data_IF_997954970154
#
_entry.id   IF_997954970154
#
_cell.length_a   1.000
_cell.length_b   1.000
_cell.length_c   1.000
_cell.angle_alpha   90.00
_cell.angle_beta   90.00
_cell.angle_gamma   90.00
#
_symmetry.space_group_name_H-M   'P 1'
#
loop_
_entity.id
_entity.type
_entity.pdbx_description
1 polymer ?
#
# COMPACT_ATOMS: atom_id res chain seq x y z
N UNK A 1 -9.33 -45.89 -36.13
CA UNK A 1 -8.79 -45.35 -35.05
C UNK A 1 -7.78 -43.51 -35.19
N UNK A 2 -8.87 -42.95 -35.21
CA UNK A 2 -8.10 -41.27 -35.43
C UNK A 2 -7.57 -40.62 -34.37
N UNK A 3 -6.26 -40.86 -34.61
CA UNK A 3 -5.33 -40.29 -33.33
C UNK A 3 -5.87 -38.80 -33.54
N UNK A 4 -6.65 -38.45 -32.58
CA UNK A 4 -7.01 -36.79 -32.27
C UNK A 4 -5.68 -36.14 -31.58
N UNK A 5 -4.96 -35.40 -32.20
CA UNK A 5 -3.69 -34.38 -31.64
C UNK A 5 -4.47 -33.49 -31.28
N UNK A 6 -4.27 -33.92 -29.86
CA UNK A 6 -4.60 -32.52 -28.80
C UNK A 6 -3.13 -31.30 -29.43
N UNK A 7 -3.69 -30.08 -29.90
CA UNK A 7 -3.12 -28.82 -30.07
C UNK A 7 -2.96 -28.06 -28.49
N UNK A 8 -1.97 -28.50 -28.22
CA UNK A 8 -1.78 -27.36 -26.72
C UNK A 8 -1.81 -25.57 -27.43
N UNK A 9 -2.97 -25.02 -26.56
CA UNK A 9 -3.15 -23.71 -26.90
C UNK A 9 -1.91 -23.17 -27.19
N UNK A 10 -1.94 -22.21 -27.60
CA UNK A 10 -0.53 -21.70 -28.16
C UNK A 10 -0.55 -20.20 -26.30
N UNK A 11 0.96 -20.88 -25.79
CA UNK A 11 1.30 -20.07 -24.53
C UNK A 11 1.32 -18.61 -25.37
N UNK A 12 0.55 -17.61 -24.33
CA UNK A 12 0.50 -16.47 -24.33
C UNK A 12 1.88 -15.88 -24.19
N UNK A 13 2.33 -15.24 -25.59
CA UNK A 13 3.56 -14.02 -25.31
C UNK A 13 3.43 -13.18 -24.13
N UNK A 14 5.02 -12.86 -23.44
CA UNK A 14 4.94 -11.38 -22.69
C UNK A 14 4.11 -10.24 -22.71
N UNK A 15 4.38 -9.75 -24.37
CA UNK A 15 3.33 -8.60 -25.01
C UNK A 15 2.07 -9.39 -24.82
N UNK A 16 1.05 -9.99 -25.11
CA UNK A 16 0.05 -11.03 -24.75
C UNK A 16 -0.33 -10.52 -23.54
N UNK A 17 0.62 -10.65 -22.43
CA UNK A 17 0.38 -10.98 -20.98
C UNK A 17 0.43 -9.40 -20.78
N UNK A 18 0.98 -8.54 -21.42
CA UNK A 18 1.30 -7.02 -20.51
C UNK A 18 -0.17 -6.43 -21.14
N UNK A 19 -0.51 -6.51 -22.44
CA UNK A 19 -1.75 -5.79 -22.87
C UNK A 19 -2.87 -6.52 -22.69
N UNK A 20 -3.13 -7.92 -22.37
CA UNK A 20 -4.74 -8.15 -21.11
C UNK A 20 -4.74 -7.81 -19.75
N UNK A 21 -3.11 -7.89 -19.19
CA UNK A 21 -2.98 -7.83 -18.00
C UNK A 21 -3.23 -6.03 -17.68
N UNK A 22 -3.01 -4.92 -18.36
CA UNK A 22 -2.86 -3.41 -18.30
C UNK A 22 -3.99 -2.72 -19.76
N UNK A 23 -5.42 -3.63 -20.48
CA UNK A 23 -5.77 -2.97 -21.75
C UNK A 23 -6.04 -1.65 -21.45
N UNK A 24 -5.50 -0.82 -22.81
CA UNK A 24 -5.67 0.12 -22.98
C UNK A 24 -7.39 0.62 -22.43
N UNK A 25 -8.41 -0.63 -22.61
CA UNK A 25 -10.10 -0.94 -23.09
C UNK A 25 -10.60 -2.21 -22.65
N UNK A 26 -11.67 -1.81 -21.53
CA UNK A 26 -11.88 -3.13 -21.10
C UNK A 26 -11.48 -3.30 -19.71
N UNK A 27 -11.88 -4.69 -19.52
CA UNK A 27 -11.62 -4.97 -18.00
C UNK A 27 -10.44 -6.13 -18.15
N UNK A 28 -8.87 -5.82 -17.18
CA UNK A 28 -7.86 -6.40 -16.74
C UNK A 28 -8.03 -7.81 -17.07
N UNK A 29 -7.47 -8.60 -17.44
CA UNK A 29 -7.26 -10.29 -17.18
C UNK A 29 -7.00 -10.38 -15.57
N UNK A 30 -7.70 -11.11 -14.62
CA UNK A 30 -7.25 -10.98 -13.38
C UNK A 30 -6.27 -12.06 -13.46
N UNK A 31 -5.82 -12.94 -14.15
CA UNK A 31 -4.28 -13.96 -14.50
C UNK A 31 -3.42 -13.58 -14.61
N UNK A 32 -3.47 -12.87 -15.81
CA UNK A 32 -2.19 -12.45 -16.40
C UNK A 32 -1.66 -11.03 -15.45
N UNK A 33 -2.83 -10.29 -14.96
CA UNK A 33 -2.67 -9.35 -13.84
C UNK A 33 -1.87 -9.79 -12.53
N UNK A 34 -2.52 -10.63 -12.02
CA UNK A 34 -1.93 -11.61 -10.84
C UNK A 34 -0.48 -11.94 -11.17
N UNK A 35 0.04 -12.76 -12.03
CA UNK A 35 1.34 -13.08 -12.84
C UNK A 35 2.50 -11.95 -12.62
N UNK A 36 1.39 -10.55 -13.35
CA UNK A 36 2.46 -9.74 -13.45
C UNK A 36 3.09 -8.83 -12.30
N UNK A 37 2.24 -8.57 -11.36
CA UNK A 37 2.10 -7.58 -10.34
C UNK A 37 2.87 -8.37 -9.30
N UNK A 38 2.91 -9.94 -9.21
CA UNK A 38 3.02 -11.25 -8.41
C UNK A 38 4.92 -11.50 -9.03
N UNK A 39 5.50 -10.82 -9.86
CA UNK A 39 6.44 -11.18 -10.43
C UNK A 39 7.20 -9.45 -9.53
N UNK A 40 6.60 -8.33 -10.02
CA UNK A 40 7.10 -7.52 -9.63
C UNK A 40 7.40 -7.04 -8.12
N UNK A 41 6.11 -7.57 -7.16
CA UNK A 41 6.47 -8.03 -6.03
C UNK A 41 7.33 -9.02 -5.59
N UNK A 42 7.87 -10.05 -6.26
CA UNK A 42 8.84 -10.59 -5.69
C UNK A 42 10.38 -9.90 -6.09
N UNK A 43 10.39 -8.98 -7.11
CA UNK A 43 11.41 -7.89 -7.92
C UNK A 43 11.28 -7.11 -6.38
N UNK A 44 10.52 -6.46 -6.10
CA UNK A 44 10.48 -5.25 -5.11
C UNK A 44 11.13 -5.61 -3.73
N UNK A 45 10.44 -6.96 -3.01
CA UNK A 45 10.77 -7.70 -1.93
C UNK A 45 12.63 -7.86 -2.04
N UNK A 46 13.09 -8.64 -3.18
CA UNK A 46 13.93 -8.89 -3.42
C UNK A 46 15.20 -7.68 -3.37
N UNK A 47 14.43 -6.89 -3.82
CA UNK A 47 15.59 -5.27 -3.63
C UNK A 47 15.71 -4.25 -2.20
N UNK A 48 14.21 -4.49 -1.61
CA UNK A 48 14.28 -3.94 -0.46
C UNK A 48 14.68 -4.83 0.64
N UNK A 49 15.61 -6.39 0.18
CA UNK A 49 16.39 -7.47 1.46
C UNK A 49 17.18 -6.48 2.20
N UNK A 50 17.05 -7.01 3.29
CA UNK A 50 18.34 -6.58 3.95
C UNK A 50 20.15 -7.05 3.52
N UNK A 51 20.68 -6.04 3.97
CA UNK A 51 22.19 -6.15 3.58
C UNK A 51 22.98 -7.64 3.66
N UNK A 52 22.49 -8.50 4.32
CA UNK A 52 23.25 -9.50 4.40
C UNK A 52 23.00 -10.23 3.47
N UNK A 53 22.07 -9.77 2.15
CA UNK A 53 21.13 -10.33 0.97
C UNK A 53 21.98 -9.71 -0.23
N UNK A 54 23.08 -8.92 0.14
CA UNK A 54 23.60 -7.79 -0.89
C UNK A 54 24.00 -8.73 -2.28
N UNK A 55 24.12 -10.21 -2.30
CA UNK A 55 24.73 -10.89 -3.59
C UNK A 55 23.70 -11.19 -4.16
N UNK A 56 22.44 -11.21 -3.98
CA UNK A 56 20.51 -11.79 -4.27
C UNK A 56 20.32 -10.29 -4.84
N UNK A 57 20.22 -9.22 -4.63
CA UNK A 57 19.33 -7.63 -4.56
C UNK A 57 19.60 -7.05 -6.07
N UNK A 58 18.66 -7.07 -6.83
CA UNK A 58 18.75 -6.77 -7.97
C UNK A 58 19.32 -5.78 -8.30
N UNK A 59 19.79 -5.14 -9.48
CA UNK A 59 20.16 -4.32 -9.53
C UNK A 59 19.17 -3.51 -10.51
N UNK A 60 18.74 -2.14 -10.09
CA UNK A 60 17.84 -1.22 -10.71
C UNK A 60 17.84 -1.00 -12.09
N UNK A 61 17.06 -1.51 -12.63
CA UNK A 61 16.68 -1.44 -14.11
C UNK A 61 17.19 -2.45 -15.09
N UNK A 62 18.07 -3.12 -14.39
CA UNK A 62 19.01 -4.68 -14.95
C UNK A 62 17.96 -5.70 -15.84
N UNK A 63 16.62 -5.87 -15.15
CA UNK A 63 15.66 -6.90 -15.80
C UNK A 63 14.27 -6.05 -17.19
N UNK A 64 14.87 -6.16 -18.32
CA UNK A 64 13.78 -5.69 -19.14
C UNK A 64 12.36 -6.13 -19.07
N UNK A 65 12.23 -7.06 -18.73
CA UNK A 65 10.91 -7.58 -18.60
C UNK A 65 10.59 -6.71 -17.33
N UNK A 66 10.68 -6.81 -16.68
CA UNK A 66 10.39 -5.92 -15.41
C UNK A 66 9.96 -4.27 -15.40
N UNK A 67 11.08 -3.76 -16.17
CA UNK A 67 10.95 -2.27 -16.91
C UNK A 67 9.62 -2.10 -17.47
N UNK A 68 9.16 -3.21 -18.64
CA UNK A 68 8.30 -3.46 -19.25
C UNK A 68 7.25 -3.11 -18.68
N UNK A 69 6.88 -4.22 -17.02
CA UNK A 69 5.66 -4.59 -16.51
C UNK A 69 5.71 -2.99 -15.38
N UNK A 70 6.61 -2.49 -15.23
CA UNK A 70 6.64 -1.35 -14.45
C UNK A 70 6.18 -0.03 -15.52
N UNK A 71 6.31 -0.09 -16.43
CA UNK A 71 6.00 1.33 -17.58
C UNK A 71 4.65 0.96 -17.90
N UNK A 72 4.07 -0.26 -18.42
CA UNK A 72 3.00 -0.90 -18.55
C UNK A 72 1.77 -0.69 -17.78
N UNK A 73 2.15 -0.62 -16.44
CA UNK A 73 0.87 -0.54 -15.11
C UNK A 73 1.39 1.13 -15.17
N UNK A 74 2.12 1.51 -14.48
CA UNK A 74 2.30 3.14 -14.67
C UNK A 74 1.40 3.76 -15.62
N UNK A 75 1.58 3.01 -16.52
CA UNK A 75 0.50 4.07 -17.85
C UNK A 75 -0.80 3.94 -17.37
N UNK A 76 -1.18 2.50 -17.02
CA UNK A 76 -1.94 2.28 -16.88
C UNK A 76 -3.05 2.86 -16.00
N UNK A 77 -2.01 3.14 -14.60
CA UNK A 77 -2.48 4.00 -13.51
C UNK A 77 -2.95 5.30 -14.22
N UNK A 78 -1.69 5.91 -14.69
CA UNK A 78 -1.90 7.05 -15.11
C UNK A 78 -3.35 7.58 -15.94
N UNK A 79 -3.84 6.40 -16.86
CA UNK A 79 -5.15 6.72 -17.48
C UNK A 79 -6.48 6.40 -16.91
N UNK A 80 -6.49 5.92 -15.54
CA UNK A 80 -7.65 5.77 -14.14
C UNK A 80 -7.63 6.98 -13.47
N UNK A 81 -6.41 8.23 -13.66
CA UNK A 81 -6.97 9.67 -13.25
C UNK A 81 -7.42 10.51 -13.59
N UNK A 82 -8.63 10.78 -13.21
CA UNK A 82 -9.26 12.03 -13.43
C UNK A 82 -8.62 13.61 -13.64
N UNK A 83 -7.67 13.74 -14.65
CA UNK A 83 -6.83 14.76 -14.51
C UNK A 83 -7.68 16.22 -14.43
N UNK A 84 -8.95 16.03 -14.80
CA UNK A 84 -9.57 17.37 -14.62
C UNK A 84 -10.06 17.52 -13.12
N UNK A 85 -10.31 16.42 -12.63
CA UNK A 85 -10.58 16.90 -10.93
C UNK A 85 -9.65 17.35 -10.08
N UNK A 86 -8.12 17.16 -10.75
CA UNK A 86 -6.95 17.66 -9.79
C UNK A 86 -6.87 19.24 -9.91
N UNK A 87 -6.09 19.60 -8.62
CA UNK A 87 -6.36 21.26 -8.18
C UNK A 87 -5.39 22.00 -8.75
N UNK A 88 -5.69 23.04 -9.15
CA UNK A 88 -5.12 24.00 -9.89
C UNK A 88 -4.06 24.76 -9.33
N UNK A 89 -3.92 24.87 -7.95
CA UNK A 89 -2.85 25.69 -7.31
C UNK A 89 -3.03 25.06 -6.05
N UNK A 90 -2.17 25.47 -4.77
CA UNK A 90 -1.87 25.00 -3.68
C UNK A 90 -2.94 25.43 -2.28
N UNK A 91 -3.87 26.42 -2.50
CA UNK A 91 -4.90 26.58 -2.31
C UNK A 91 -6.19 25.59 -2.39
N UNK A 92 -6.38 25.43 -4.08
CA UNK A 92 -7.50 24.07 -4.01
C UNK A 92 -6.70 22.65 -3.53
N UNK A 93 -5.42 22.84 -3.65
CA UNK A 93 -5.17 21.41 -3.17
C UNK A 93 -5.32 21.14 -1.99
N UNK A 94 -5.64 22.03 -0.68
CA UNK A 94 -5.82 21.29 0.77
C UNK A 94 -7.20 21.08 0.51
N UNK A 95 -8.49 21.56 -0.14
CA UNK A 95 -9.28 21.67 -0.29
C UNK A 95 -9.73 20.52 -0.85
N UNK A 96 -9.62 19.68 -1.74
CA UNK A 96 -9.52 18.63 -2.08
C UNK A 96 -8.87 17.42 -1.48
N UNK A 97 -7.39 17.28 -1.25
CA UNK A 97 -6.65 16.60 -0.43
C UNK A 97 -7.18 16.11 0.70
N UNK A 98 -8.20 17.08 1.41
CA UNK A 98 -9.16 16.62 2.59
C UNK A 98 -10.58 15.91 2.58
N UNK A 99 -11.11 16.04 1.28
CA UNK A 99 -12.04 15.74 0.88
C UNK A 99 -12.13 14.31 -0.07
N UNK A 100 -10.50 13.92 -0.64
CA UNK A 100 -10.40 12.69 -0.48
C UNK A 100 -9.67 11.73 0.01
N UNK A 101 -8.94 12.05 1.12
CA UNK A 101 -9.01 11.36 2.07
C UNK A 101 -10.25 11.13 3.14
N UNK A 102 -11.05 11.79 3.64
CA UNK A 102 -11.85 11.78 4.08
C UNK A 102 -13.06 10.66 3.45
N UNK A 103 -12.99 10.66 2.24
CA UNK A 103 -13.75 9.66 0.86
C UNK A 103 -12.84 8.08 1.33
N UNK A 104 -11.94 8.40 1.79
CA UNK A 104 -10.78 7.19 1.31
C UNK A 104 -10.98 6.64 2.89
N UNK A 105 -11.52 6.77 3.93
CA UNK A 105 -11.62 6.29 5.40
C UNK A 105 -12.36 4.93 5.34
N UNK A 106 -13.41 4.95 4.82
CA UNK A 106 -14.19 4.00 4.35
C UNK A 106 -15.12 3.29 5.83
N UNK A 107 -15.62 3.90 6.14
CA UNK A 107 -16.66 4.02 7.49
C UNK A 107 -17.29 3.07 7.58
N UNK A 108 -17.83 2.45 6.74
CA UNK A 108 -18.58 0.78 6.79
C UNK A 108 -17.80 0.02 7.60
N UNK A 109 -16.60 -0.16 6.60
CA UNK A 109 -15.40 -0.93 6.32
C UNK A 109 -15.23 -1.13 7.92
N UNK A 110 -14.87 0.22 8.65
CA UNK A 110 -14.00 0.78 10.05
C UNK A 110 -15.53 0.04 10.99
N UNK A 111 -16.75 0.10 10.42
CA UNK A 111 -17.77 -0.32 11.30
C UNK A 111 -18.15 -1.60 11.36
N UNK A 112 -17.72 -2.53 10.40
CA UNK A 112 -17.55 -3.70 10.07
C UNK A 112 -16.25 -4.55 10.75
N UNK A 113 -15.25 -3.66 11.22
CA UNK A 113 -14.30 -4.16 11.58
C UNK A 113 -13.88 -4.21 13.46
N UNK A 114 -14.62 -2.75 13.71
CA UNK A 114 -15.09 -2.10 14.89
C UNK A 114 -16.13 -3.00 15.96
N UNK A 115 -17.05 -3.41 15.16
CA UNK A 115 -18.33 -4.22 15.95
C UNK A 115 -18.98 -5.83 15.59
N UNK A 116 -18.61 -6.12 13.95
CA UNK A 116 -18.61 -7.41 13.26
C UNK A 116 -17.82 -8.57 13.23
N UNK A 117 -16.93 -8.22 12.71
CA UNK A 117 -15.67 -8.99 12.29
C UNK A 117 -15.14 -10.23 13.15
N UNK A 118 -14.83 -11.07 13.17
CA UNK A 118 -14.65 -12.44 14.04
C UNK A 118 -13.14 -12.26 14.19
N UNK A 119 -12.39 -13.11 15.00
CA UNK A 119 -10.80 -13.15 15.22
C UNK A 119 -10.41 -13.74 13.48
N UNK A 120 -10.72 -14.73 13.17
CA UNK A 120 -10.59 -15.03 11.98
C UNK A 120 -10.16 -13.93 10.62
N UNK A 121 -11.30 -13.26 10.53
CA UNK A 121 -11.25 -12.30 10.02
C UNK A 121 -10.73 -10.97 10.08
N UNK A 122 -10.53 -10.54 11.56
CA UNK A 122 -9.58 -9.44 11.87
C UNK A 122 -8.31 -9.95 11.73
N UNK A 123 -7.58 -11.38 11.57
CA UNK A 123 -6.28 -11.97 11.58
C UNK A 123 -6.14 -11.97 10.12
N UNK A 124 -6.76 -12.21 8.89
CA UNK A 124 -6.79 -12.30 7.75
C UNK A 124 -6.50 -10.28 7.34
N UNK A 125 -7.12 -9.80 8.28
CA UNK A 125 -6.59 -8.40 7.49
C UNK A 125 -5.51 -8.11 8.25
N UNK A 126 -4.63 -8.30 9.45
CA UNK A 126 -3.71 -8.07 9.54
C UNK A 126 -2.51 -8.46 8.49
N UNK A 127 -3.02 -9.89 8.11
CA UNK A 127 -2.10 -10.79 7.19
C UNK A 127 -2.09 -9.89 5.66
N UNK A 128 -3.33 -9.14 5.63
CA UNK A 128 -2.99 -8.39 4.06
C UNK A 128 -2.28 -6.74 4.38
N UNK A 129 -2.48 -6.58 5.43
CA UNK A 129 -1.53 -5.28 6.23
C UNK A 129 -0.23 -5.14 6.11
N UNK A 130 0.23 -6.33 6.61
CA UNK A 130 1.46 -7.17 6.81
C UNK A 130 2.15 -6.94 5.12
N UNK A 131 2.30 -7.03 4.02
CA UNK A 131 2.13 -6.24 2.70
C UNK A 131 2.70 -5.34 2.41
N UNK A 132 2.37 -4.65 2.93
CA UNK A 132 2.73 -2.62 3.04
C UNK A 132 3.41 -2.93 4.33
N UNK A 133 2.38 -2.79 5.72
CA UNK A 133 3.09 -2.11 7.03
C UNK A 133 4.38 -2.70 7.76
N UNK A 134 5.18 -3.78 7.16
CA UNK A 134 6.42 -4.42 7.25
C UNK A 134 7.64 -4.16 6.98
N UNK A 135 7.24 -2.59 5.73
CA UNK A 135 8.22 -1.78 5.16
C UNK A 135 7.86 -0.62 5.32
N UNK A 136 7.22 0.16 6.17
CA UNK A 136 6.77 0.95 6.11
C UNK A 136 8.16 2.26 6.53
N UNK A 137 8.85 1.69 7.38
CA UNK A 137 10.07 3.01 7.85
C UNK A 137 10.98 2.50 6.76
N UNK A 138 11.70 1.99 5.36
CA UNK A 138 11.91 2.16 4.75
C UNK A 138 11.40 2.96 3.85
N UNK A 139 10.15 3.19 3.86
CA UNK A 139 9.36 3.76 2.70
C UNK A 139 9.52 5.16 3.17
N UNK A 140 9.61 5.27 4.34
CA UNK A 140 9.54 6.91 4.95
C UNK A 140 10.91 7.27 4.83
N UNK A 141 12.12 6.51 4.81
CA UNK A 141 13.35 6.81 4.70
C UNK A 141 13.83 6.71 3.18
N UNK A 142 13.27 6.23 2.25
CA UNK A 142 12.78 6.32 0.78
C UNK A 142 12.79 7.82 0.16
N UNK A 143 11.45 8.06 0.82
CA UNK A 143 11.01 9.63 0.00
C UNK A 143 11.37 10.25 1.41
N UNK A 144 11.89 10.74 2.18
CA UNK A 144 13.32 11.61 2.89
C UNK A 144 14.26 11.87 1.69
N UNK A 145 14.79 11.25 0.64
CA UNK A 145 15.85 11.41 -0.04
C UNK A 145 15.54 12.45 -0.95
N UNK A 146 17.04 13.55 -0.68
CA UNK A 146 16.69 14.68 -1.67
C UNK A 146 15.41 15.41 -1.40
N UNK A 147 14.72 15.89 -0.32
CA UNK A 147 13.86 16.67 0.17
C UNK A 147 15.27 17.55 1.06
N UNK A 148 14.48 18.79 1.04
CA UNK A 148 15.07 20.39 1.51
C UNK A 148 14.52 20.91 2.58
N UNK A 149 14.80 21.80 3.62
CA UNK A 149 14.53 22.72 4.27
C UNK A 149 13.65 22.04 5.42
N UNK A 150 11.96 22.24 5.42
CA UNK A 150 11.12 22.16 6.60
C UNK A 150 10.61 20.66 6.38
N UNK A 151 10.55 20.20 5.02
CA UNK A 151 9.99 19.28 4.07
C UNK A 151 11.10 17.83 4.83
N UNK A 152 12.63 18.25 4.77
CA UNK A 152 13.40 17.02 5.32
C UNK A 152 13.09 17.01 6.50
N UNK A 153 12.94 17.94 7.37
CA UNK A 153 12.41 18.02 9.12
C UNK A 153 11.23 17.13 9.56
N UNK A 154 10.51 17.75 8.68
CA UNK A 154 8.90 16.99 8.87
C UNK A 154 9.07 15.59 8.86
N UNK A 155 9.72 15.03 7.83
CA UNK A 155 9.75 13.29 7.16
C UNK A 155 10.59 12.75 8.29
N UNK A 156 12.03 13.76 8.27
CA UNK A 156 12.84 12.95 9.63
C UNK A 156 12.35 12.65 10.86
N UNK A 157 11.24 13.91 11.57
CA UNK A 157 10.30 13.73 12.58
C UNK A 157 9.77 12.16 12.49
N UNK A 158 9.01 12.54 11.65
CA UNK A 158 8.27 10.79 11.55
C UNK A 158 8.97 9.81 11.16
N UNK A 159 9.90 9.85 10.30
CA UNK A 159 10.56 8.66 10.44
C UNK A 159 11.00 8.14 11.25
N UNK A 160 11.73 9.12 12.60
CA UNK A 160 11.92 8.84 14.06
C UNK A 160 11.15 7.94 15.15
N UNK A 161 10.04 8.29 14.89
CA UNK A 161 8.83 7.91 15.36
C UNK A 161 8.45 6.46 14.91
N UNK A 162 8.86 6.41 13.73
CA UNK A 162 8.50 5.02 13.16
C UNK A 162 10.25 3.82 13.72
N UNK A 163 10.85 4.81 14.30
CA UNK A 163 12.33 3.89 14.97
C UNK A 163 11.98 4.19 16.70
N UNK A 164 10.32 4.23 16.81
CA UNK A 164 10.43 4.39 18.31
C UNK A 164 10.69 5.22 19.30
N UNK A 165 11.33 6.75 18.38
CA UNK A 165 12.58 7.45 19.68
C UNK A 165 13.91 6.51 19.68
N UNK A 166 14.51 5.92 18.98
CA UNK A 166 15.60 4.62 19.60
C UNK A 166 14.88 4.12 20.88
N UNK A 167 14.12 3.71 21.01
CA UNK A 167 13.65 2.44 22.12
C UNK A 167 13.37 0.82 20.94
N UNK A 168 13.98 -0.02 20.89
CA UNK A 168 13.89 -0.84 19.53
C UNK A 168 12.44 -1.36 20.24
N UNK A 169 12.03 -1.64 21.53
CA UNK A 169 10.91 -2.29 22.00
C UNK A 169 9.13 -1.07 20.70
N UNK A 170 9.70 0.21 20.91
CA UNK A 170 8.73 1.05 20.24
C UNK A 170 9.02 1.18 18.77
N UNK A 171 9.71 -0.01 18.10
CA UNK A 171 10.23 0.41 16.59
C UNK A 171 8.70 -0.11 16.09
N UNK A 172 7.79 0.54 15.07
CA UNK A 172 6.78 0.33 14.65
C UNK A 172 6.49 -1.06 14.09
N UNK A 173 7.49 -1.29 13.22
CA UNK A 173 7.40 -2.76 12.29
C UNK A 173 7.88 -3.97 13.06
N UNK A 174 8.74 -3.51 13.99
CA UNK A 174 8.79 -4.66 15.18
C UNK A 174 7.35 -5.04 16.06
N UNK A 175 6.66 -3.78 16.44
CA UNK A 175 5.62 -4.25 17.19
C UNK A 175 4.69 -4.64 16.29
N UNK A 176 4.37 -4.61 14.95
CA UNK A 176 3.72 -5.06 13.87
C UNK A 176 4.02 -6.26 13.34
N UNK A 177 5.19 -6.84 13.58
CA UNK A 177 5.60 -8.06 13.48
C UNK A 177 5.13 -8.70 14.91
N UNK A 178 5.17 -8.36 15.94
CA UNK A 178 4.63 -9.14 16.85
C UNK A 178 3.29 -9.44 17.26
N UNK A 179 2.16 -8.62 16.36
CA UNK A 179 0.68 -8.32 15.99
C UNK A 179 0.61 -9.60 15.03
N UNK A 180 1.72 -9.62 13.64
CA UNK A 180 1.48 -10.30 12.85
C UNK A 180 1.79 -12.09 13.40
N UNK A 181 2.61 -11.97 14.08
CA UNK A 181 2.87 -13.47 14.73
C UNK A 181 2.00 -14.24 15.38
N UNK A 182 1.34 -13.32 16.30
CA UNK A 182 -0.05 -13.73 17.03
C UNK A 182 -1.47 -13.71 15.87
N UNK A 183 -0.84 -13.00 14.74
CA UNK A 183 -2.77 -13.43 14.14
C UNK A 183 -2.09 -14.55 12.80
N UNK A 184 -1.02 -14.31 12.56
CA UNK A 184 -0.40 -16.20 11.81
C UNK A 184 -1.05 -17.35 12.54
N UNK A 185 -0.36 -17.08 13.90
CA UNK A 185 -0.87 -18.74 14.99
C UNK A 185 -2.42 -19.03 15.08
N UNK A 186 -3.35 -17.61 15.23
CA UNK A 186 -4.58 -18.08 15.07
C UNK A 186 -5.42 -18.51 14.11
N UNK A 187 -4.88 -18.06 12.59
CA UNK A 187 -5.52 -18.49 11.02
C UNK A 187 -5.03 -19.68 11.46
N UNK A 188 -3.78 -20.25 11.43
CA UNK A 188 -2.99 -21.77 11.15
C UNK A 188 -4.07 -22.69 12.36
N UNK A 189 -4.36 -21.70 13.54
CA UNK A 189 -4.84 -23.36 14.48
C UNK A 189 -6.07 -23.40 14.36
N UNK A 190 -6.98 -22.29 13.34
CA UNK A 190 -8.25 -22.19 12.57
C UNK A 190 -7.97 -23.24 11.54
N UNK A 191 -6.77 -23.37 10.39
CA UNK A 191 -6.87 -23.69 9.05
C UNK A 191 -7.28 -22.73 7.91
N UNK A 192 -7.39 -21.87 8.22
CA UNK A 192 -7.89 -20.56 6.95
C UNK A 192 -6.64 -20.61 6.26
N UNK A 193 -7.35 -21.03 5.32
CA UNK A 193 -6.26 -20.17 4.18
C UNK A 193 -6.10 -19.30 3.47
N UNK A 194 -5.00 -18.37 3.36
CA UNK A 194 -4.39 -17.24 3.29
C UNK A 194 -4.21 -16.90 1.82
N UNK A 195 -4.76 -18.05 0.87
CA UNK A 195 -4.80 -17.71 -0.53
C UNK A 195 -5.26 -16.79 -1.07
N UNK A 196 -6.31 -16.34 -0.42
CA UNK A 196 -7.14 -15.33 -1.04
C UNK A 196 -6.36 -13.48 -1.15
N UNK A 197 -5.40 -13.42 -0.24
CA UNK A 197 -4.54 -12.81 0.17
C UNK A 197 -3.66 -12.45 -1.27
N UNK A 198 -3.39 -13.55 -1.43
CA UNK A 198 -2.71 -13.65 -3.38
C UNK A 198 -3.09 -13.34 -4.69
N UNK A 199 -3.72 -11.71 -4.48
CA UNK A 199 -4.55 -11.27 -5.56
C UNK A 199 -3.74 -9.99 -6.08
N UNK A 200 -4.52 -9.84 -7.24
CA UNK A 200 -4.12 -8.40 -7.75
C UNK A 200 -3.71 -6.92 -7.18
N UNK A 201 -5.04 -7.03 -6.57
CA UNK A 201 -5.43 -5.79 -5.53
C UNK A 201 -4.43 -5.79 -4.15
N UNK A 202 -4.23 -6.99 -3.88
CA UNK A 202 -3.40 -6.78 -2.83
C UNK A 202 -1.64 -6.70 -3.06
N UNK A 203 -1.27 -6.81 -4.21
CA UNK A 203 -0.02 -7.05 -4.84
C UNK A 203 0.02 -5.27 -5.54
N UNK A 204 -1.10 -4.53 -5.88
CA UNK A 204 -1.16 -3.26 -6.52
C UNK A 204 -0.93 -2.65 -5.31
N UNK A 205 -1.58 -2.72 -4.23
CA UNK A 205 -1.16 -1.90 -2.88
C UNK A 205 -0.24 -1.81 -2.25
N UNK A 206 0.63 -3.11 -2.27
CA UNK A 206 2.13 -2.98 -1.67
C UNK A 206 3.25 -2.64 -2.89
N UNK A 207 3.21 -2.87 -4.24
CA UNK A 207 3.67 -2.54 -5.25
C UNK A 207 3.77 -1.18 -5.70
N UNK A 208 2.82 -0.45 -5.51
CA UNK A 208 2.62 1.02 -5.58
C UNK A 208 3.74 1.88 -4.81
N UNK A 209 3.48 1.75 -3.42
CA UNK A 209 4.35 2.73 -2.77
C UNK A 209 5.99 1.99 -2.84
N UNK A 210 6.28 1.09 -3.19
CA UNK A 210 7.51 0.67 -3.59
C UNK A 210 8.06 1.08 -4.67
N UNK A 211 7.34 0.84 -6.20
CA UNK A 211 7.47 1.47 -7.40
C UNK A 211 7.74 3.10 -6.96
N UNK A 212 6.63 3.53 -6.37
CA UNK A 212 7.11 4.97 -6.24
C UNK A 212 8.42 5.63 -5.23
N UNK A 213 8.75 4.40 -4.22
CA UNK A 213 10.07 5.17 -3.61
C UNK A 213 11.66 4.48 -4.21
N UNK A 214 11.48 3.60 -4.80
CA UNK A 214 12.36 3.21 -5.49
C UNK A 214 12.98 3.77 -6.83
N UNK A 215 12.09 4.09 -7.37
CA UNK A 215 11.91 5.08 -8.60
C UNK A 215 11.97 6.60 -8.61
N UNK A 216 12.97 7.28 -8.09
CA UNK A 216 12.93 8.38 -7.22
C UNK A 216 12.60 9.65 -8.04
N UNK A 217 12.28 9.60 -9.89
CA UNK A 217 11.54 10.08 -10.18
C UNK A 217 10.25 10.47 -10.24
N UNK A 218 9.80 9.52 -9.83
CA UNK A 218 8.06 9.24 -8.61
C UNK A 218 8.13 9.67 -7.50
N UNK A 219 9.49 9.93 -7.23
CA UNK A 219 9.48 10.80 -5.70
C UNK A 219 8.02 11.90 -5.36
N UNK A 220 7.86 12.56 -6.00
CA UNK A 220 6.29 13.09 -5.99
C UNK A 220 4.81 12.63 -5.33
N UNK A 221 4.83 11.58 -6.31
CA UNK A 221 4.06 10.32 -6.39
C UNK A 221 3.93 9.83 -4.73
N UNK A 222 5.38 9.10 -4.60
CA UNK A 222 5.53 8.83 -3.52
C UNK A 222 4.86 9.53 -1.71
N UNK A 223 5.06 10.77 -2.46
CA UNK A 223 5.09 12.01 -0.91
C UNK A 223 3.06 12.70 -1.08
N UNK A 224 2.88 12.42 -2.51
CA UNK A 224 1.01 12.12 -2.30
C UNK A 224 0.43 11.31 -1.56
N UNK A 225 1.27 9.61 -1.79
CA UNK A 225 0.45 8.50 -1.76
C UNK A 225 1.04 8.64 -0.13
N UNK A 226 1.67 9.14 0.74
CA UNK A 226 2.32 9.27 2.16
C UNK A 226 1.52 9.77 2.97
N UNK A 227 1.09 10.96 2.36
CA UNK A 227 -0.24 11.73 3.13
C UNK A 227 -1.60 11.08 2.95
N UNK A 228 -1.93 10.69 2.31
CA UNK A 228 -3.24 9.46 1.93
C UNK A 228 -3.13 8.35 3.21
N UNK A 229 -2.18 8.21 3.29
CA UNK A 229 -1.68 6.89 4.24
C UNK A 229 -1.81 7.46 5.83
N UNK A 230 -1.05 8.58 6.05
CA UNK A 230 -0.99 9.38 7.01
C UNK A 230 -2.09 10.05 7.31
N UNK A 231 -3.13 10.83 6.58
CA UNK A 231 -4.57 11.15 6.90
C UNK A 231 -5.37 10.44 7.51
N UNK A 232 -5.42 9.46 6.51
CA UNK A 232 -6.24 8.59 6.97
C UNK A 232 -6.37 7.45 7.81
N UNK A 233 -5.21 6.59 8.40
CA UNK A 233 -5.21 5.52 8.84
C UNK A 233 -6.08 5.49 10.13
N UNK A 234 -5.97 6.63 10.98
CA UNK A 234 -6.10 6.47 12.49
C UNK A 234 -7.65 5.81 12.82
N UNK A 235 -8.57 6.76 12.21
CA UNK A 235 -9.62 5.74 11.85
C UNK A 235 -10.05 4.71 12.10
N UNK A 236 -9.07 3.66 10.91
CA UNK A 236 -8.93 2.36 10.85
C UNK A 236 -8.37 1.60 11.79
N UNK A 237 -7.10 2.69 12.39
CA UNK A 237 -6.88 1.81 13.59
C UNK A 237 -7.96 1.54 15.44
N UNK A 238 -8.28 2.46 14.88
CA UNK A 238 -9.16 2.84 15.94
C UNK A 238 -10.22 1.65 15.90
N UNK A 239 -10.89 1.56 14.53
CA UNK A 239 -11.65 0.26 14.65
C UNK A 239 -10.89 -1.37 15.03
N UNK A 240 -9.88 -1.66 14.26
CA UNK A 240 -9.15 -2.27 14.67
C UNK A 240 -8.76 -2.73 16.51
N UNK A 241 -8.18 -1.13 17.44
CA UNK A 241 -8.63 -1.88 18.76
C UNK A 241 -9.49 -2.14 19.05
N UNK A 242 -10.69 -1.16 18.70
CA UNK A 242 -11.82 -1.78 19.42
C UNK A 242 -12.46 -2.99 18.74
N UNK A 243 -12.19 -3.68 17.74
CA UNK A 243 -12.53 -5.10 17.26
C UNK A 243 -11.33 -6.08 17.90
N UNK A 244 -10.23 -5.69 18.35
CA UNK A 244 -9.24 -6.35 19.09
C UNK A 244 -9.91 -6.83 20.07
N UNK A 245 -9.88 -5.34 21.13
CA UNK A 245 -10.92 -5.47 22.65
C UNK A 245 -11.74 -6.40 22.44
N UNK A 246 -12.93 -5.85 21.77
CA UNK A 246 -14.01 -6.68 21.33
C UNK A 246 -13.91 -8.65 21.56
N UNK A 247 -12.45 -9.01 20.85
CA UNK A 247 -12.56 -10.17 20.43
C UNK A 247 -11.23 -11.25 21.36
N UNK A 248 -11.30 -10.13 22.44
CA UNK A 248 -9.81 -10.34 23.61
C UNK A 248 -8.55 -11.05 23.08
N UNK A 249 -8.47 -10.28 21.76
CA UNK A 249 -7.21 -10.30 21.75
C UNK A 249 -6.50 -9.74 22.86
N UNK A 250 -4.80 -9.82 23.28
CA UNK A 250 -3.96 -9.56 24.09
C UNK A 250 -3.70 -8.02 23.58
N UNK A 251 -3.61 -7.17 24.84
CA UNK A 251 -3.75 -5.77 24.28
C UNK A 251 -1.83 -5.63 24.40
N UNK A 252 -0.89 -6.46 24.36
CA UNK A 252 0.67 -6.16 24.17
C UNK A 252 0.36 -6.51 22.16
N UNK A 253 -0.73 -7.18 22.09
CA UNK A 253 -0.69 -7.95 20.03
C UNK A 253 -0.97 -6.52 19.35
N UNK A 254 -1.29 -5.55 19.84
CA UNK A 254 -2.39 -4.55 19.26
C UNK A 254 -1.84 -2.64 19.78
N UNK A 255 -0.32 -3.01 20.36
CA UNK A 255 0.46 -1.82 21.22
C UNK A 255 0.35 -1.29 19.50
N UNK A 256 0.64 -1.87 18.43
CA UNK A 256 1.20 -1.03 17.30
C UNK A 256 -0.12 0.00 16.61
N UNK A 257 -1.29 -1.16 16.88
CA UNK A 257 -2.74 -0.30 16.44
C UNK A 257 -2.81 1.03 17.11
N UNK A 258 -2.71 0.63 18.69
CA UNK A 258 -3.30 1.86 19.52
C UNK A 258 -2.32 2.84 19.47
N UNK A 259 -0.89 2.90 19.15
CA UNK A 259 -0.04 4.13 18.97
C UNK A 259 -0.35 4.80 17.78
N UNK A 260 -1.01 3.93 16.62
CA UNK A 260 -0.94 5.09 15.26
C UNK A 260 -2.62 5.61 15.40
N UNK A 261 -3.41 5.44 16.20
CA UNK A 261 -4.63 6.14 16.17
C UNK A 261 -4.42 7.56 16.70
N UNK A 262 -3.28 7.41 17.62
CA UNK A 262 -3.27 9.40 18.13
C UNK A 262 -2.03 9.74 17.19
N UNK A 263 -0.92 8.75 16.69
CA UNK A 263 -0.11 9.41 16.11
C UNK A 263 -0.26 9.78 14.78
N UNK A 264 -1.11 8.78 13.89
CA UNK A 264 -1.45 9.13 12.56
C UNK A 264 -2.00 10.48 12.65
N UNK A 265 -2.84 10.29 13.15
CA UNK A 265 -3.60 12.36 13.28
C UNK A 265 -2.92 13.45 13.12
N UNK A 266 -1.52 13.27 14.27
CA UNK A 266 -0.57 14.58 14.19
C UNK A 266 0.62 14.44 13.14
N UNK A 267 0.63 13.23 12.57
CA UNK A 267 1.52 13.06 11.03
C UNK A 267 0.69 13.78 10.26
N UNK A 268 -0.82 13.43 10.05
CA UNK A 268 -1.57 13.50 8.93
C UNK A 268 -1.78 14.95 8.53
N UNK A 269 -1.61 16.06 9.95
CA UNK A 269 -1.88 17.42 9.61
C UNK A 269 -0.06 18.07 9.73
N UNK A 270 0.82 17.32 10.09
CA UNK A 270 2.18 17.74 10.04
C UNK A 270 2.38 17.64 9.09
N UNK A 271 2.50 16.03 8.11
CA UNK A 271 2.93 16.01 6.59
C UNK A 271 2.11 17.01 5.46
N UNK A 272 0.71 17.71 6.01
CA UNK A 272 -0.01 18.24 5.30
C UNK A 272 0.58 19.92 5.68
N UNK A 273 1.19 20.44 6.09
CA UNK A 273 1.55 22.16 6.70
C UNK A 273 3.12 21.38 6.00
N UNK A 274 4.09 20.43 6.54
CA UNK A 274 5.60 20.33 6.37
C UNK A 274 5.71 20.18 5.36
N UNK A 275 5.32 18.80 4.76
CA UNK A 275 5.64 18.29 3.43
C UNK A 275 4.87 18.78 2.18
N UNK A 276 3.40 19.10 2.21
CA UNK A 276 2.71 19.54 1.19
C UNK A 276 2.80 21.08 0.34
N UNK A 277 2.10 21.89 1.71
CA UNK A 277 2.48 23.14 1.46
C UNK A 277 3.81 23.50 0.73
N UNK A 278 5.16 23.14 1.68
CA UNK A 278 6.40 24.00 0.83
C UNK A 278 6.56 23.66 -0.62
N UNK A 279 5.95 22.59 -1.07
CA UNK A 279 5.89 21.96 -2.37
C UNK A 279 4.84 22.38 -3.14
N UNK A 280 3.79 22.05 -3.01
CA UNK A 280 2.66 22.31 -3.79
C UNK A 280 2.81 23.71 -5.26
N UNK A 281 3.06 25.06 -4.41
CA UNK A 281 3.15 26.23 -4.89
C UNK A 281 4.73 26.72 -5.63
N UNK A 282 5.37 25.23 -5.48
CA UNK A 282 6.87 25.43 -6.03
C UNK A 282 6.98 25.34 -7.63
N UNK A 283 6.16 24.45 -8.39
CA UNK A 283 5.13 24.49 -9.35
C UNK A 283 4.38 23.66 -10.00
N UNK A 284 3.47 23.83 -10.84
CA UNK A 284 2.32 23.27 -11.34
C UNK A 284 2.44 21.84 -11.50
N UNK A 285 3.88 21.18 -11.98
CA UNK A 285 4.12 20.32 -12.80
C UNK A 285 4.71 19.19 -10.96
N UNK A 286 4.96 20.00 -10.11
CA UNK A 286 4.81 19.00 -9.28
C UNK A 286 3.48 19.09 -8.17
N UNK A 287 3.17 20.23 -7.96
CA UNK A 287 1.95 19.87 -7.37
C UNK A 287 0.55 19.01 -8.59
N UNK A 288 0.89 18.61 -9.94
CA UNK A 288 0.06 17.63 -10.37
C UNK A 288 0.42 16.47 -10.10
N UNK A 289 2.01 16.19 -9.84
CA UNK A 289 2.39 15.24 -9.96
C UNK A 289 2.06 14.03 -8.29
N UNK A 290 2.27 15.20 -7.29
CA UNK A 290 1.59 14.79 -5.93
C UNK A 290 -0.15 14.10 -6.19
N UNK A 291 -0.70 15.38 -6.72
CA UNK A 291 -1.94 15.42 -6.94
C UNK A 291 -2.06 14.09 -7.49
N UNK A 292 -1.78 13.46 -8.50
CA UNK A 292 -2.01 11.82 -9.27
C UNK A 292 -1.25 10.88 -8.23
N UNK A 293 -0.25 11.34 -7.32
CA UNK A 293 0.12 9.97 -6.42
C UNK A 293 -0.97 10.12 -5.47
N UNK A 294 -1.63 11.00 -5.07
CA UNK A 294 -2.94 11.28 -3.87
C UNK A 294 -4.33 9.78 -4.52
N UNK A 295 -4.42 10.27 -5.77
CA UNK A 295 -5.51 10.39 -6.86
C UNK A 295 -5.53 8.68 -6.60
N UNK A 296 -4.18 8.22 -7.14
CA UNK A 296 -3.95 7.14 -7.55
C UNK A 296 -3.88 5.89 -6.57
N UNK A 297 -3.23 6.65 -5.23
CA UNK A 297 -3.11 5.59 -3.66
C UNK A 297 -4.48 5.53 -3.41
N UNK A 298 -5.47 6.48 -3.62
CA UNK A 298 -6.85 6.06 -3.09
C UNK A 298 -7.56 5.16 -3.26
N UNK A 299 -7.70 5.49 -5.03
CA UNK A 299 -8.17 4.07 -5.70
C UNK A 299 -7.58 2.85 -5.80
N UNK A 300 -6.28 2.59 -5.57
CA UNK A 300 -5.72 1.45 -5.49
C UNK A 300 -6.09 0.80 -3.85
N UNK A 301 -5.80 1.61 -2.85
CA UNK A 301 -6.16 1.29 -1.35
C UNK A 301 -7.47 0.87 -1.50
N UNK A 302 -8.69 1.60 -1.62
CA UNK A 302 -10.44 1.40 -2.03
C UNK A 302 -10.20 -0.09 -2.50
N UNK A 303 -9.86 -0.57 -3.56
CA UNK A 303 -9.94 -1.77 -4.59
C UNK A 303 -9.13 -2.84 -3.66
N UNK A 304 -8.21 -2.58 -3.01
CA UNK A 304 -7.48 -3.60 -2.09
C UNK A 304 -8.30 -3.59 -0.40
N UNK A 305 -8.96 -2.89 -0.26
CA UNK A 305 -10.24 -2.86 1.04
C UNK A 305 -11.07 -3.87 0.80
N UNK A 306 -11.99 -2.87 -0.29
CA UNK A 306 -13.32 -3.92 -1.23
C UNK A 306 -12.64 -4.97 -1.66
N UNK A 307 -11.90 -5.61 -2.01
CA UNK A 307 -11.57 -7.08 -1.45
C UNK A 307 -11.19 -7.79 -0.51
N UNK A 308 -10.43 -7.42 0.46
CA UNK A 308 -9.76 -7.94 1.78
C UNK A 308 -11.00 -8.07 2.42
N UNK A 309 -12.32 -7.11 2.41
CA UNK A 309 -13.24 -7.22 3.19
C UNK A 309 -13.95 -8.36 2.67
N UNK A 310 -14.17 -8.32 1.52
CA UNK A 310 -14.56 -9.77 0.86
C UNK A 310 -14.34 -10.88 1.14
N UNK A 311 -13.01 -11.48 1.22
CA UNK A 311 -11.90 -12.43 1.33
C UNK A 311 -12.83 -12.24 3.15
N UNK A 312 -12.56 -11.37 3.65
CA UNK A 312 -12.90 -11.79 5.82
C UNK A 312 -14.40 -12.30 5.05
N UNK A 313 -14.86 -11.62 4.90
CA UNK A 313 -16.67 -12.24 5.28
C UNK A 313 -16.31 -13.14 4.55
N UNK A 314 -15.99 -13.88 3.60
CA UNK A 314 -16.34 -15.08 2.63
C UNK A 314 -15.70 -16.59 3.78
N UNK A 315 -15.21 -16.26 4.78
CA UNK A 315 -14.46 -16.74 6.15
C UNK A 315 -15.60 -17.70 6.94
N UNK A 316 -17.15 -17.24 7.04
CA UNK A 316 -18.09 -17.42 7.15
C UNK A 316 -19.03 -18.44 6.70
N UNK A 317 -18.38 -18.43 5.54
CA UNK A 317 -19.36 -19.63 4.43
C UNK A 317 -18.90 -20.92 4.42
#
# INVERSE_FOLDING_TARGET
MTLTTFRDAPTATFADQLDSAFPDHGNPDPQARLSLLGRLHKHYVAYMAGPEAFASIPRLNADPQITAIEDAWLAWEDAQVDTADLPADGAAFREWFLAVADAHTQPEFCDYLAHEANLEEMALFFMGEELVDSKFDDLMAMVQIGTEGHTKLTIAENYWDEMGEGDINGVHTRMFEHSAVYMRDCLDKAGVDRGQLYCPEAYENACLLLMYGIHRHLNPRALGAMGVLEQSASPRFQAMVDGCDRLGVPSDVIDYQRVHVHVDADHGAEWFDGVFVPLVDRSPALLRAISIGVATRVRVANGYYRHIWQAMRALRD
#
